data_IF_240330729695
#
_entry.id   IF_240330729695
#
_cell.length_a   1.000
_cell.length_b   1.000
_cell.length_c   1.000
_cell.angle_alpha   90.00
_cell.angle_beta   90.00
_cell.angle_gamma   90.00
#
_symmetry.space_group_name_H-M   'P 1'
#
loop_
_entity.id
_entity.type
_entity.pdbx_description
1 polymer ?
#
# COMPACT_ATOMS: atom_id res chain seq x y z
N UNK A 1 -16.42 19.51 15.96
CA UNK A 1 -15.57 18.86 16.13
C UNK A 1 -15.16 18.30 15.17
N UNK A 2 -14.51 18.98 14.24
CA UNK A 2 -14.11 17.62 12.68
C UNK A 2 -13.00 16.58 13.55
N UNK A 3 -13.62 15.38 13.51
CA UNK A 3 -12.45 14.28 13.50
C UNK A 3 -11.68 14.63 12.65
N UNK A 4 -9.98 15.25 13.09
CA UNK A 4 -8.56 14.63 12.22
C UNK A 4 -9.06 13.09 11.83
N UNK A 5 -9.53 12.43 10.38
CA UNK A 5 -8.91 11.28 10.35
C UNK A 5 -7.98 11.18 9.90
N UNK A 6 -7.06 10.41 11.06
CA UNK A 6 -5.71 10.32 10.69
C UNK A 6 -5.16 10.58 9.33
N UNK A 7 -4.36 10.69 9.14
CA UNK A 7 -3.90 11.16 7.48
C UNK A 7 -3.48 9.59 7.32
N UNK A 8 -4.14 9.02 6.51
CA UNK A 8 -3.78 8.01 5.53
C UNK A 8 -2.37 7.93 5.03
N UNK A 9 -1.58 6.70 5.18
CA UNK A 9 -0.39 6.79 5.06
C UNK A 9 0.11 7.30 3.23
N UNK A 10 -0.95 6.19 2.39
CA UNK A 10 -1.04 5.54 1.05
C UNK A 10 -2.40 5.85 0.74
N UNK A 11 -3.63 5.28 1.36
CA UNK A 11 -4.44 4.85 0.58
C UNK A 11 -5.59 5.63 -0.45
N UNK A 12 -5.28 7.33 0.48
CA UNK A 12 -5.98 8.29 0.04
C UNK A 12 -5.51 9.08 -1.20
N UNK A 13 -3.87 8.64 -1.61
CA UNK A 13 -3.35 8.77 -2.72
C UNK A 13 -2.85 7.33 -3.77
N UNK A 14 -3.56 6.39 -3.39
CA UNK A 14 -3.66 5.32 -4.30
C UNK A 14 -5.29 5.67 -4.93
N UNK A 15 -5.92 5.45 -3.79
CA UNK A 15 -7.47 6.48 -4.13
C UNK A 15 -7.56 7.24 -5.18
N UNK A 16 -6.99 8.01 -5.17
CA UNK A 16 -7.14 9.46 -5.97
C UNK A 16 -6.30 9.07 -7.76
N UNK A 17 -4.90 8.09 -7.61
CA UNK A 17 -4.23 7.94 -8.63
C UNK A 17 -5.18 6.61 -9.16
N UNK A 18 -5.74 5.78 -8.89
CA UNK A 18 -6.67 4.95 -9.66
C UNK A 18 -7.65 5.68 -10.25
N UNK A 19 -8.60 6.39 -9.44
CA UNK A 19 -9.11 7.21 -10.49
C UNK A 19 -9.37 8.35 -11.67
N UNK A 20 -7.89 8.77 -11.88
CA UNK A 20 -7.48 8.99 -12.59
C UNK A 20 -6.57 8.69 -14.02
N UNK A 21 -6.61 7.10 -13.60
CA UNK A 21 -5.64 6.34 -14.39
C UNK A 21 -6.69 5.01 -14.99
N UNK A 22 -7.98 4.93 -14.34
CA UNK A 22 -8.32 3.71 -14.86
C UNK A 22 -8.65 3.01 -16.40
N UNK A 23 -8.18 4.52 -17.42
CA UNK A 23 -7.96 3.92 -18.73
C UNK A 23 -6.96 3.46 -19.12
N UNK A 24 -6.04 3.15 -18.55
CA UNK A 24 -4.59 2.69 -18.33
C UNK A 24 -4.94 1.12 -18.14
N UNK A 25 -3.75 0.73 -19.11
CA UNK A 25 -3.32 -0.93 -18.94
C UNK A 25 -3.27 -1.34 -17.25
N UNK A 26 -3.74 -2.75 -16.67
CA UNK A 26 -3.31 -2.47 -15.61
C UNK A 26 -1.55 -2.80 -15.24
N UNK A 27 -0.66 -3.26 -15.91
CA UNK A 27 0.63 -3.09 -15.49
C UNK A 27 0.90 -1.66 -15.33
N UNK A 28 0.51 -1.01 -16.26
CA UNK A 28 1.05 0.53 -16.15
C UNK A 28 0.38 1.03 -14.73
N UNK A 29 -1.01 0.67 -14.55
CA UNK A 29 -1.72 0.58 -12.80
C UNK A 29 -0.81 0.37 -11.63
N UNK A 30 -0.48 -0.60 -11.68
CA UNK A 30 0.30 -1.72 -10.92
C UNK A 30 1.60 -1.15 -10.57
N UNK A 31 2.38 -0.54 -11.51
CA UNK A 31 3.69 0.10 -11.47
C UNK A 31 3.55 1.29 -10.61
N UNK A 32 2.52 2.14 -11.33
CA UNK A 32 1.99 3.48 -10.09
C UNK A 32 1.52 3.40 -9.06
N UNK A 33 0.95 2.37 -8.72
CA UNK A 33 0.45 2.33 -7.74
C UNK A 33 1.64 1.68 -6.82
N UNK A 34 2.52 1.30 -6.61
CA UNK A 34 3.80 0.88 -6.14
C UNK A 34 4.66 1.58 -5.69
N UNK A 35 4.93 2.73 -6.54
CA UNK A 35 5.38 3.74 -6.85
C UNK A 35 5.08 4.71 -6.01
N UNK A 36 3.97 5.48 -5.59
CA UNK A 36 3.07 5.96 -5.05
C UNK A 36 2.78 5.02 -3.88
N UNK A 37 2.84 3.86 -3.56
CA UNK A 37 2.86 3.65 -2.12
C UNK A 37 4.30 3.02 -1.84
N UNK A 38 5.49 3.07 -2.19
CA UNK A 38 6.98 3.21 -2.11
C UNK A 38 7.22 4.43 -1.18
N UNK A 39 6.59 5.60 -2.34
CA UNK A 39 6.86 7.15 -1.89
C UNK A 39 6.42 7.43 -0.26
N UNK A 40 5.20 7.09 -0.07
CA UNK A 40 4.49 7.55 0.96
C UNK A 40 4.52 6.68 2.17
N UNK A 41 5.17 5.78 2.12
CA UNK A 41 5.89 4.69 3.32
C UNK A 41 7.56 5.29 3.40
N UNK A 42 7.89 5.69 2.32
CA UNK A 42 9.03 6.29 2.81
C UNK A 42 8.44 7.42 3.25
N UNK A 43 8.08 8.43 2.98
CA UNK A 43 7.75 9.93 3.79
C UNK A 43 7.03 9.38 5.06
N UNK A 44 6.20 8.32 5.23
CA UNK A 44 5.68 7.68 6.79
C UNK A 44 6.94 7.57 7.66
N UNK A 45 8.14 6.53 7.38
CA UNK A 45 9.19 6.14 8.21
C UNK A 45 9.86 6.88 8.53
N UNK A 46 10.11 8.18 7.44
CA UNK A 46 11.26 9.37 7.74
C UNK A 46 10.21 10.44 8.49
N UNK A 47 9.29 10.75 8.46
CA UNK A 47 8.60 11.84 9.29
C UNK A 47 7.77 11.63 10.49
N UNK A 48 7.11 10.16 10.52
CA UNK A 48 6.19 9.93 11.71
C UNK A 48 7.12 8.78 12.33
N UNK A 49 7.82 8.27 11.98
CA UNK A 49 8.39 6.69 12.52
C UNK A 49 9.71 7.51 12.62
N UNK A 50 10.33 8.30 12.05
CA UNK A 50 11.91 9.36 12.39
C UNK A 50 12.94 8.02 12.36
N UNK A 51 12.95 7.41 11.16
CA UNK A 51 13.85 6.32 10.55
C UNK A 51 14.61 7.40 9.88
N UNK A 52 16.11 6.88 10.19
CA UNK A 52 16.93 8.08 9.29
C UNK A 52 16.77 7.41 7.69
N UNK A 53 16.51 8.54 6.62
CA UNK A 53 16.71 7.38 5.30
C UNK A 53 17.81 6.89 4.86
N UNK A 54 18.89 7.08 5.89
CA UNK A 54 20.16 6.04 4.79
C UNK A 54 20.39 4.34 5.50
N UNK A 55 19.30 4.53 6.72
CA UNK A 55 19.45 3.18 7.40
C UNK A 55 18.17 2.59 7.36
N UNK A 56 17.58 2.81 6.17
CA UNK A 56 16.10 2.47 5.50
C UNK A 56 17.10 1.70 4.16
N UNK A 57 16.77 0.42 4.18
CA UNK A 57 17.77 -0.60 3.16
C UNK A 57 17.02 -0.34 2.11
N UNK A 58 16.11 -1.63 2.06
CA UNK A 58 14.85 -1.48 1.20
C UNK A 58 13.35 -1.33 1.41
N UNK A 59 12.72 -0.79 0.22
CA UNK A 59 11.28 -0.96 0.23
C UNK A 59 10.45 -1.30 -0.64
N UNK A 60 10.28 -3.21 -0.75
CA UNK A 60 9.61 -3.36 -1.74
C UNK A 60 8.33 -2.99 -1.34
N UNK A 61 7.52 -2.73 -2.45
CA UNK A 61 6.05 -3.10 -3.17
C UNK A 61 5.91 -3.39 -4.23
N UNK A 62 5.19 -4.96 -4.23
CA UNK A 62 4.46 -5.34 -5.46
C UNK A 62 3.57 -5.67 -5.54
N UNK A 63 2.61 -5.05 -6.79
CA UNK A 63 0.68 -5.59 -6.46
C UNK A 63 0.48 -6.18 -8.08
N UNK A 64 0.14 -7.66 -7.80
CA UNK A 64 -0.85 -8.16 -8.92
C UNK A 64 -2.44 -7.37 -8.39
N UNK A 65 -3.05 -6.98 -9.46
CA UNK A 65 -4.66 -6.20 -9.64
C UNK A 65 -5.37 -6.98 -10.24
N UNK A 66 -6.54 -7.05 -10.16
CA UNK A 66 -7.31 -7.35 -10.98
C UNK A 66 -8.77 -5.83 -10.62
N UNK A 67 -9.79 -5.89 -11.24
CA UNK A 67 -10.72 -5.32 -11.50
C UNK A 67 -12.36 -5.86 -11.45
N UNK A 68 -13.00 -5.68 -10.32
CA UNK A 68 -14.53 -6.10 -10.35
C UNK A 68 -14.95 -4.82 -11.18
N UNK A 69 -16.20 -5.10 -12.42
CA UNK A 69 -17.24 -3.98 -12.64
C UNK A 69 -18.60 -4.33 -11.79
N UNK A 70 -19.15 -3.48 -11.17
CA UNK A 70 -20.47 -3.78 -10.36
C UNK A 70 -21.05 -2.18 -11.58
N UNK A 71 -22.58 -2.75 -11.12
CA UNK A 71 -23.57 -1.65 -12.35
C UNK A 71 -23.19 -0.23 -12.07
N UNK A 72 -22.58 0.40 -10.68
CA UNK A 72 -22.36 1.55 -10.62
C UNK A 72 -21.05 2.02 -9.73
N UNK A 73 -19.85 1.03 -9.89
CA UNK A 73 -18.51 0.67 -9.01
C UNK A 73 -18.22 -0.13 -9.80
N UNK A 74 -16.36 0.70 -10.21
CA UNK A 74 -15.32 -0.36 -10.13
C UNK A 74 -14.79 -0.46 -8.85
N UNK A 75 -14.57 -2.03 -8.48
CA UNK A 75 -13.82 -2.05 -7.42
C UNK A 75 -12.54 -2.55 -7.71
N UNK A 76 -11.47 -2.16 -6.86
CA UNK A 76 -10.21 -2.61 -7.02
C UNK A 76 -9.89 -3.66 -6.41
N UNK A 77 -9.72 -4.95 -7.15
CA UNK A 77 -9.35 -6.74 -6.36
C UNK A 77 -7.56 -6.38 -6.15
N UNK A 78 -7.10 -6.83 -4.79
CA UNK A 78 -5.36 -7.11 -4.73
C UNK A 78 -5.69 -8.72 -4.91
N UNK A 79 -4.68 -9.39 -5.93
CA UNK A 79 -4.82 -10.69 -6.57
C UNK A 79 -3.36 -11.22 -5.25
N UNK A 80 -2.13 -10.58 -5.78
CA UNK A 80 -1.43 -10.53 -4.76
C UNK A 80 -0.50 -9.57 -4.27
N UNK A 81 0.37 -9.72 -3.46
CA UNK A 81 0.72 -8.75 -2.95
C UNK A 81 1.92 -8.86 -2.01
N UNK A 82 3.45 -8.09 -1.89
CA UNK A 82 4.29 -8.20 -1.13
C UNK A 82 4.58 -6.27 -0.65
N UNK A 83 5.11 -6.87 0.61
CA UNK A 83 5.46 -5.39 0.96
C UNK A 83 6.36 -5.64 2.12
N UNK A 84 7.60 -5.29 1.59
CA UNK A 84 9.14 -5.98 2.67
C UNK A 84 9.59 -4.28 2.95
N UNK A 85 10.06 -3.95 4.44
CA UNK A 85 10.49 -3.16 4.86
C UNK A 85 11.96 -3.26 5.41
N UNK A 86 13.10 -3.08 5.19
CA UNK A 86 13.83 -3.32 5.94
C UNK A 86 15.06 -1.94 6.74
N UNK A 87 14.97 -2.44 8.14
CA UNK A 87 15.97 -1.06 8.72
C UNK A 87 16.68 -1.58 9.15
N UNK A 88 18.16 -0.96 9.06
CA UNK A 88 19.57 -1.40 9.95
C UNK A 88 20.04 -3.15 9.36
N UNK A 89 19.64 -3.38 8.16
CA UNK A 89 19.74 -4.93 8.15
C UNK A 89 18.82 -5.91 9.08
N UNK A 90 18.04 -5.46 8.85
CA UNK A 90 16.83 -6.48 10.25
C UNK A 90 15.44 -5.77 9.40
N UNK A 91 14.29 -6.76 9.19
CA UNK A 91 13.50 -6.72 8.33
C UNK A 91 11.91 -6.24 9.79
N UNK A 92 11.31 -5.02 9.37
CA UNK A 92 10.35 -4.85 10.41
C UNK A 92 9.44 -4.58 9.77
N UNK A 93 8.74 -4.58 8.69
CA UNK A 93 7.71 -5.57 8.41
C UNK A 93 7.84 -6.17 7.37
N UNK A 94 7.08 -7.33 7.01
CA UNK A 94 6.92 -8.21 5.76
C UNK A 94 5.49 -8.55 5.85
N UNK A 95 4.53 -7.95 4.82
CA UNK A 95 3.08 -8.62 4.62
C UNK A 95 3.03 -9.18 3.45
N UNK A 96 3.27 -10.52 3.18
CA UNK A 96 2.49 -10.96 1.83
C UNK A 96 1.51 -12.08 1.69
N UNK A 97 0.84 -12.10 -0.17
CA UNK A 97 -0.14 -13.18 -0.19
C UNK A 97 0.43 -13.31 -1.61
N UNK A 98 1.00 -14.32 -1.41
CA UNK A 98 1.67 -14.97 -3.38
C UNK A 98 0.84 -16.25 -3.14
N UNK A 99 -0.50 -16.58 -4.08
CA UNK A 99 -1.11 -17.97 -4.03
C UNK A 99 -2.05 -17.82 -2.78
N UNK A 100 -1.30 -19.45 -2.17
CA UNK A 100 -1.81 -19.98 -0.97
C UNK A 100 -0.94 -19.42 -0.05
N UNK A 101 0.21 -18.84 -0.46
CA UNK A 101 1.00 -18.80 0.84
C UNK A 101 1.37 -17.20 1.13
N UNK A 102 1.02 -16.85 2.44
CA UNK A 102 0.92 -15.66 3.16
C UNK A 102 2.17 -15.71 4.08
N UNK A 103 2.35 -14.36 4.61
CA UNK A 103 3.66 -13.86 5.95
C UNK A 103 2.46 -12.68 6.58
N UNK A 104 2.64 -12.60 7.66
CA UNK A 104 2.46 -11.61 8.01
C UNK A 104 3.89 -11.02 9.40
N UNK A 105 4.52 -10.15 9.63
CA UNK A 105 5.37 -9.63 10.42
C UNK A 105 4.97 -8.10 10.18
N UNK A 106 4.86 -7.43 11.18
CA UNK A 106 4.63 -6.37 11.68
C UNK A 106 5.46 -5.49 13.02
N UNK A 107 6.86 -5.17 13.18
CA UNK A 107 7.32 -4.52 13.88
C UNK A 107 5.63 -3.47 14.80
N UNK A 108 6.01 -3.24 16.18
CA UNK A 108 4.64 -2.81 16.84
C UNK A 108 5.25 -0.87 16.64
N UNK A 109 6.19 -0.32 16.00
CA UNK A 109 6.16 0.62 15.34
C UNK A 109 5.55 0.99 14.34
N UNK A 110 5.12 0.11 13.70
CA UNK A 110 4.67 -0.15 12.13
C UNK A 110 3.87 -0.93 12.15
N UNK A 111 2.47 -0.58 13.70
CA UNK A 111 1.40 -1.57 13.59
C UNK A 111 0.39 -0.49 12.55
N UNK A 112 0.57 0.80 12.47
CA UNK A 112 -0.41 1.58 11.75
C UNK A 112 -0.51 1.65 10.16
N UNK A 113 0.91 1.08 9.82
CA UNK A 113 1.02 0.84 8.17
C UNK A 113 0.57 -0.71 8.14
N UNK A 114 0.61 -1.61 8.99
CA UNK A 114 0.58 -2.87 8.93
C UNK A 114 -1.39 -2.62 8.46
N UNK A 115 -1.88 -2.13 9.71
CA UNK A 115 -3.54 -1.99 8.96
C UNK A 115 -4.12 -1.70 8.52
N UNK A 116 -3.10 -0.27 7.73
CA UNK A 116 -3.23 0.30 5.91
C UNK A 116 -3.20 -0.41 5.02
N UNK A 117 -2.09 -1.63 4.88
CA UNK A 117 -2.16 -2.75 4.38
C UNK A 117 -3.18 -4.00 4.25
N UNK A 118 -3.84 -4.01 5.26
CA UNK A 118 -4.83 -5.33 5.43
C UNK A 118 -6.12 -3.95 4.92
N UNK A 119 -6.41 -3.19 4.90
CA UNK A 119 -7.33 -2.42 4.44
C UNK A 119 -7.47 -2.14 3.01
N UNK A 120 -6.16 -2.26 2.67
CA UNK A 120 -5.94 -2.27 1.34
C UNK A 120 -6.06 -3.40 0.55
N UNK A 121 -5.81 -4.55 1.02
CA UNK A 121 -6.13 -6.01 0.68
C UNK A 121 -7.16 -6.26 0.19
N UNK A 122 -8.24 -6.00 1.68
CA UNK A 122 -9.86 -6.09 0.82
C UNK A 122 -10.56 -5.52 0.33
N UNK A 123 -9.45 -4.63 -0.70
CA UNK A 123 -9.97 -3.64 -2.02
C UNK A 123 -10.67 -2.11 -1.80
N UNK A 124 -10.72 -1.85 -2.59
CA UNK A 124 -10.31 0.04 -2.41
C UNK A 124 -11.80 0.09 -3.45
N UNK A 125 -13.01 0.51 -3.08
CA UNK A 125 -14.06 0.86 -3.77
C UNK A 125 -13.90 2.39 -4.98
N UNK A 126 -14.04 2.03 -6.38
CA UNK A 126 -13.65 3.32 -6.95
C UNK A 126 -14.72 4.06 -7.34
N UNK A 127 -15.17 5.30 -6.83
CA UNK A 127 -16.73 5.98 -7.49
C UNK A 127 -16.21 6.72 -8.42
N UNK A 128 -16.84 6.48 -9.81
CA UNK A 128 -16.16 7.20 -11.04
C UNK A 128 -16.75 8.71 -10.82
#
# INVERSE_FOLDING_TARGET
MKKEMNKLIFLDKAVIFLKNNLTKSRSEIEEGLEDIIKQNIMKYLTNKVGYSKTEINNIVVTLVIDFEKKEKETKLVIEEYLFEINHKNKTVLKIYRLGAENDFFVSENLKELGMEIEIFENGVGITG
#
